data_IF_159844822275
#
_entry.id   IF_159844822275
#
_cell.length_a   1.000
_cell.length_b   1.000
_cell.length_c   1.000
_cell.angle_alpha   90.00
_cell.angle_beta   90.00
_cell.angle_gamma   90.00
#
_symmetry.space_group_name_H-M   'P 1'
#
loop_
_entity.id
_entity.type
_entity.pdbx_description
1 polymer ?
#
# COMPACT_ATOMS: atom_id res chain seq x y z
N UNK A 1 -2.86 -6.81 -24.78
CA UNK A 1 -1.75 -5.70 -23.95
C UNK A 1 -0.95 -6.86 -23.34
N UNK A 2 0.16 -5.70 -23.23
CA UNK A 2 1.35 -7.22 -23.11
C UNK A 2 2.21 -6.66 -21.64
N UNK A 3 2.21 -7.52 -21.06
CA UNK A 3 2.92 -7.34 -19.25
C UNK A 3 3.59 -7.90 -19.19
N UNK A 4 4.64 -7.32 -18.78
CA UNK A 4 6.22 -7.77 -18.30
C UNK A 4 6.61 -7.65 -16.98
N UNK A 5 6.60 -8.73 -15.42
CA UNK A 5 6.97 -9.04 -14.50
C UNK A 5 8.61 -9.08 -14.41
N UNK A 6 8.96 -7.55 -13.41
CA UNK A 6 10.14 -7.59 -12.97
C UNK A 6 10.81 -8.38 -11.71
N UNK A 7 10.83 -9.68 -11.39
CA UNK A 7 10.99 -9.59 -9.92
C UNK A 7 12.70 -9.19 -9.36
N UNK A 8 12.46 -8.44 -8.21
CA UNK A 8 13.75 -8.02 -7.76
C UNK A 8 14.17 -8.70 -6.88
N UNK A 9 14.35 -9.94 -6.54
CA UNK A 9 14.48 -11.34 -5.56
C UNK A 9 13.66 -12.87 -5.93
N UNK A 10 14.46 -13.79 -5.70
CA UNK A 10 14.12 -14.90 -5.77
C UNK A 10 12.47 -15.22 -5.42
N UNK A 11 12.31 -14.74 -4.19
CA UNK A 11 10.87 -14.79 -3.81
C UNK A 11 9.65 -14.23 -4.86
N UNK A 12 9.82 -12.96 -5.07
CA UNK A 12 9.13 -12.46 -5.82
C UNK A 12 8.99 -13.03 -7.80
N UNK A 13 9.94 -14.16 -8.04
CA UNK A 13 9.99 -14.67 -8.90
C UNK A 13 8.97 -15.83 -8.57
N UNK A 14 8.77 -16.66 -7.55
CA UNK A 14 7.52 -17.45 -7.10
C UNK A 14 6.20 -16.56 -7.40
N UNK A 15 5.89 -15.13 -6.89
CA UNK A 15 5.05 -14.65 -6.99
C UNK A 15 4.50 -14.45 -8.22
N UNK A 16 5.66 -14.05 -9.37
CA UNK A 16 5.45 -13.87 -10.50
C UNK A 16 4.77 -14.93 -11.33
N UNK A 17 5.65 -15.86 -11.31
CA UNK A 17 5.21 -17.26 -11.36
C UNK A 17 3.27 -17.65 -11.04
N UNK A 18 3.17 -17.62 -9.86
CA UNK A 18 1.73 -17.77 -9.23
C UNK A 18 0.92 -16.61 -9.68
N UNK A 19 1.17 -15.52 -10.27
CA UNK A 19 0.70 -14.36 -10.86
C UNK A 19 0.20 -14.84 -12.67
N UNK A 20 0.91 -15.12 -13.03
CA UNK A 20 1.11 -15.80 -14.32
C UNK A 20 0.14 -16.86 -14.44
N UNK A 21 0.18 -18.14 -13.64
CA UNK A 21 -0.68 -19.25 -13.33
C UNK A 21 -2.42 -18.63 -12.83
N UNK A 22 -2.19 -17.78 -12.31
CA UNK A 22 -3.68 -16.78 -11.89
C UNK A 22 -4.31 -16.29 -13.73
N UNK A 23 -3.36 -16.23 -14.34
CA UNK A 23 -3.52 -15.07 -15.83
C UNK A 23 -4.01 -16.79 -16.79
N UNK A 24 -2.99 -17.58 -16.62
CA UNK A 24 -3.48 -18.78 -17.37
C UNK A 24 -4.57 -19.50 -17.20
N UNK A 25 -4.93 -19.45 -16.00
CA UNK A 25 -6.34 -20.18 -15.32
C UNK A 25 -7.47 -19.27 -15.14
N UNK A 26 -7.14 -18.39 -15.80
CA UNK A 26 -8.82 -17.21 -15.87
C UNK A 26 -8.99 -16.70 -14.82
N UNK A 27 -8.40 -16.85 -13.65
CA UNK A 27 -8.94 -16.82 -12.06
C UNK A 27 -8.16 -15.45 -11.16
N UNK A 28 -9.08 -14.10 -11.85
CA UNK A 28 -8.68 -12.84 -11.18
C UNK A 28 -9.03 -12.74 -10.03
N UNK A 29 -8.44 -12.00 -9.17
CA UNK A 29 -8.43 -11.33 -7.82
C UNK A 29 -9.39 -10.33 -7.96
N UNK A 30 -9.98 -10.42 -6.82
CA UNK A 30 -10.49 -8.78 -6.52
C UNK A 30 -12.42 -9.22 -7.20
N UNK A 31 -13.05 -8.53 -6.21
CA UNK A 31 -14.08 -8.22 -6.56
C UNK A 31 -14.60 -7.73 -7.59
N UNK A 32 -15.61 -8.05 -8.33
CA UNK A 32 -16.10 -6.80 -9.47
C UNK A 32 -16.17 -5.41 -9.30
N UNK A 33 -15.68 -4.88 -10.15
CA UNK A 33 -15.33 -3.45 -9.74
C UNK A 33 -16.92 -2.74 -9.90
N UNK A 34 -16.93 -2.06 -8.46
CA UNK A 34 -17.97 -1.50 -8.72
C UNK A 34 -18.30 -0.28 -9.26
N UNK A 35 -19.84 0.42 -9.37
CA UNK A 35 -19.81 1.69 -10.30
C UNK A 35 -18.55 2.44 -10.38
N UNK A 36 -18.54 3.79 -11.01
CA UNK A 36 -16.97 4.18 -11.25
C UNK A 36 -17.42 5.52 -10.45
N UNK A 37 -16.64 5.95 -9.82
CA UNK A 37 -16.65 7.19 -8.21
C UNK A 37 -16.63 8.25 -9.25
N UNK A 38 -17.81 9.33 -8.80
CA UNK A 38 -18.24 10.61 -9.48
C UNK A 38 -17.00 11.32 -9.22
N UNK A 39 -16.30 11.43 -8.37
CA UNK A 39 -14.93 12.65 -8.37
C UNK A 39 -14.40 12.39 -9.77
N UNK A 40 -13.68 10.80 -9.43
CA UNK A 40 -12.95 10.43 -10.74
C UNK A 40 -13.51 10.99 -12.72
N UNK A 41 -14.77 10.86 -12.34
CA UNK A 41 -15.72 11.38 -13.51
C UNK A 41 -15.21 12.85 -13.86
N UNK A 42 -15.75 13.71 -12.60
CA UNK A 42 -15.97 14.87 -12.57
C UNK A 42 -14.40 15.35 -12.80
N UNK A 43 -13.28 14.23 -12.46
CA UNK A 43 -11.52 14.88 -12.74
C UNK A 43 -11.36 14.36 -14.63
N UNK A 44 -12.19 13.69 -15.46
CA UNK A 44 -12.33 13.18 -16.67
C UNK A 44 -12.45 14.38 -17.18
N UNK A 45 -13.96 14.63 -16.82
CA UNK A 45 -14.54 15.41 -17.76
C UNK A 45 -13.81 16.93 -17.68
N UNK A 46 -13.42 17.14 -16.81
CA UNK A 46 -12.15 18.44 -16.54
C UNK A 46 -11.06 18.37 -17.20
N UNK A 47 -10.28 17.15 -17.10
CA UNK A 47 -9.26 16.44 -17.92
C UNK A 47 -9.45 16.66 -19.51
N UNK A 48 -10.73 16.20 -19.81
CA UNK A 48 -11.31 16.20 -21.63
C UNK A 48 -11.20 18.01 -21.71
N UNK A 49 -11.48 18.68 -21.26
CA UNK A 49 -11.97 19.77 -21.15
C UNK A 49 -10.63 21.16 -21.79
N UNK A 50 -9.78 20.65 -20.62
CA UNK A 50 -8.06 20.89 -20.70
C UNK A 50 -7.66 20.37 -22.31
N UNK A 51 -8.07 19.59 -22.77
CA UNK A 51 -7.76 19.32 -24.11
C UNK A 51 -8.09 19.54 -25.51
N UNK A 52 -9.32 19.69 -25.21
CA UNK A 52 -10.76 20.20 -26.48
C UNK A 52 -11.84 20.46 -25.79
N UNK A 53 -12.23 21.47 -26.81
CA UNK A 53 -13.90 21.87 -26.31
C UNK A 53 -14.20 20.52 -26.87
N UNK A 54 -15.87 20.31 -26.36
CA UNK A 54 -16.58 18.92 -26.54
C UNK A 54 -18.00 19.06 -26.10
N UNK A 55 -18.50 18.30 -26.86
CA UNK A 55 -19.90 17.92 -26.69
C UNK A 55 -20.14 17.37 -25.54
N UNK A 56 -21.15 17.22 -25.17
CA UNK A 56 -22.06 16.81 -23.35
C UNK A 56 -22.23 15.33 -23.95
N UNK A 57 -22.97 15.32 -24.93
CA UNK A 57 -23.42 13.71 -25.52
C UNK A 57 -22.44 12.52 -26.12
N UNK A 58 -21.77 13.49 -26.55
CA UNK A 58 -20.26 12.85 -27.65
C UNK A 58 -19.38 11.74 -25.64
N UNK A 59 -18.90 12.66 -25.30
CA UNK A 59 -18.68 12.38 -23.82
C UNK A 59 -19.45 11.54 -22.87
N UNK A 60 -20.60 11.73 -23.12
CA UNK A 60 -21.15 10.59 -22.29
C UNK A 60 -21.32 9.08 -23.17
N UNK A 61 -21.51 9.49 -24.28
CA UNK A 61 -21.52 7.82 -24.85
C UNK A 61 -19.91 7.33 -24.86
N UNK A 62 -18.56 8.03 -24.72
CA UNK A 62 -17.38 7.65 -24.49
C UNK A 62 -17.73 7.30 -23.34
N UNK A 63 -17.72 7.57 -22.21
CA UNK A 63 -17.68 7.43 -20.68
C UNK A 63 -18.26 5.73 -20.17
N UNK A 64 -19.64 5.60 -21.27
CA UNK A 64 -20.18 4.69 -20.78
C UNK A 64 -19.97 3.60 -21.41
N UNK A 65 -18.91 3.71 -22.00
CA UNK A 65 -18.08 2.09 -23.00
C UNK A 65 -17.24 1.65 -21.68
N UNK A 66 -16.74 2.47 -20.97
CA UNK A 66 -16.09 2.21 -19.87
C UNK A 66 -16.97 0.99 -18.69
N UNK A 67 -16.17 -0.08 -18.19
CA UNK A 67 -17.11 -1.06 -17.58
C UNK A 67 -17.60 -0.31 -16.10
N UNK A 68 -17.14 0.24 -15.80
CA UNK A 68 -17.21 1.23 -14.07
C UNK A 68 -18.47 1.78 -14.21
N UNK A 69 -18.75 2.79 -15.93
CA UNK A 69 -19.06 4.01 -16.20
C UNK A 69 -20.67 3.16 -16.91
N UNK A 70 -20.50 1.79 -17.51
CA UNK A 70 -21.76 1.13 -18.46
C UNK A 70 -23.27 1.41 -18.29
N UNK A 71 -23.84 1.69 -16.13
CA UNK A 71 -24.45 1.52 -15.49
C UNK A 71 -25.04 3.08 -15.41
N UNK A 72 -23.88 3.97 -15.81
CA UNK A 72 -24.40 5.65 -15.47
C UNK A 72 -25.13 6.22 -16.38
N UNK A 73 -26.03 6.62 -15.69
CA UNK A 73 -27.47 7.48 -16.44
C UNK A 73 -27.22 8.66 -17.14
N UNK A 74 -27.56 8.79 -17.72
CA UNK A 74 -27.27 10.65 -18.60
C UNK A 74 -27.59 11.65 -17.69
N UNK A 75 -28.47 11.60 -16.36
CA UNK A 75 -28.98 12.69 -15.49
C UNK A 75 -27.76 12.58 -14.47
N UNK A 76 -27.02 11.42 -14.43
CA UNK A 76 -26.31 11.36 -13.16
C UNK A 76 -24.65 12.03 -13.78
N UNK A 77 -24.12 11.51 -15.23
CA UNK A 77 -23.32 12.31 -16.18
C UNK A 77 -23.42 13.61 -15.99
N UNK A 78 -25.15 14.32 -16.61
CA UNK A 78 -25.06 15.36 -16.39
C UNK A 78 -24.87 16.41 -14.82
N UNK A 79 -25.31 15.60 -13.82
CA UNK A 79 -24.84 16.08 -12.62
C UNK A 79 -23.70 16.56 -12.17
N UNK A 80 -22.68 15.48 -12.78
CA UNK A 80 -21.13 15.54 -12.65
C UNK A 80 -20.45 17.00 -13.34
N UNK A 81 -21.13 16.79 -14.56
CA UNK A 81 -20.94 17.63 -15.38
C UNK A 81 -21.34 19.28 -14.90
N UNK A 82 -22.51 19.68 -14.43
CA UNK A 82 -23.06 20.61 -14.03
C UNK A 82 -21.92 21.01 -12.72
N UNK A 83 -22.09 20.12 -11.85
CA UNK A 83 -20.87 20.10 -10.64
C UNK A 83 -19.55 20.61 -10.96
N UNK A 84 -18.72 20.22 -12.15
CA UNK A 84 -17.68 20.40 -12.75
C UNK A 84 -17.41 22.26 -13.11
N UNK A 85 -18.89 22.45 -14.09
CA UNK A 85 -19.18 23.87 -14.56
C UNK A 85 -19.18 24.64 -13.48
N UNK A 86 -19.98 24.58 -12.29
CA UNK A 86 -20.99 25.56 -11.31
C UNK A 86 -20.20 25.69 -10.04
N UNK A 87 -19.06 24.50 -9.36
CA UNK A 87 -18.29 24.13 -8.41
C UNK A 87 -19.61 23.61 -7.68
N UNK A 88 -20.74 23.22 -7.70
CA UNK A 88 -21.76 22.40 -7.11
C UNK A 88 -22.45 23.65 -6.21
N UNK A 89 -23.57 23.23 -5.75
CA UNK A 89 -24.58 23.98 -4.89
C UNK A 89 -23.75 24.70 -3.74
N UNK A 90 -22.86 24.58 -3.21
CA UNK A 90 -22.21 25.70 -2.18
C UNK A 90 -21.62 26.97 -2.92
N UNK A 91 -20.72 26.80 -3.90
CA UNK A 91 -20.06 27.21 -4.72
C UNK A 91 -20.54 28.37 -6.25
N UNK A 92 -21.57 27.61 -6.81
CA UNK A 92 -22.34 28.06 -7.57
C UNK A 92 -22.37 29.73 -7.66
N UNK A 93 -22.69 30.35 -7.01
CA UNK A 93 -22.36 31.59 -6.64
C UNK A 93 -20.90 32.55 -6.93
N UNK A 94 -19.95 31.49 -6.51
CA UNK A 94 -18.93 32.63 -7.09
C UNK A 94 -17.58 31.95 -8.09
N UNK A 95 -18.12 32.90 -9.11
CA UNK A 95 -17.16 32.72 -10.60
C UNK A 95 -15.94 32.08 -10.17
N UNK A 96 -14.88 32.40 -9.53
CA UNK A 96 -13.92 31.31 -9.52
C UNK A 96 -13.88 29.83 -9.38
N UNK A 97 -14.65 29.66 -9.02
CA UNK A 97 -14.81 28.36 -8.69
C UNK A 97 -15.11 27.43 -10.23
N UNK A 98 -16.17 28.49 -11.36
CA UNK A 98 -16.63 27.99 -12.29
C UNK A 98 -15.32 27.44 -13.20
N UNK A 99 -15.74 26.14 -13.52
CA UNK A 99 -14.09 25.47 -14.38
C UNK A 99 -14.67 25.59 -16.11
N UNK A 100 -16.15 25.61 -16.27
CA UNK A 100 -16.29 25.18 -18.02
C UNK A 100 -17.52 26.17 -17.68
N UNK A 101 -17.34 26.68 -19.31
CA UNK A 101 -18.67 27.35 -19.87
C UNK A 101 -18.76 26.64 -21.34
N UNK A 102 -20.16 26.73 -21.30
CA UNK A 102 -21.15 26.26 -22.91
C UNK A 102 -20.92 27.74 -23.29
N UNK A 103 -20.48 27.03 -24.88
CA UNK A 103 -20.48 27.77 -25.63
C UNK A 103 -20.60 27.96 -27.42
N UNK A 104 -20.88 27.94 -28.19
CA UNK A 104 -21.73 27.31 -29.50
C UNK A 104 -21.87 25.92 -29.35
N UNK A 105 -22.81 25.54 -28.32
CA UNK A 105 -23.07 23.76 -28.41
C UNK A 105 -21.79 23.42 -27.42
N UNK A 106 -20.56 23.78 -26.89
CA UNK A 106 -19.44 22.86 -26.44
C UNK A 106 -19.09 23.41 -25.19
N UNK A 107 -18.51 22.23 -24.44
CA UNK A 107 -18.18 22.76 -23.24
C UNK A 107 -16.39 22.95 -23.07
N UNK A 108 -15.89 24.36 -22.74
CA UNK A 108 -14.82 24.66 -22.68
C UNK A 108 -14.34 24.61 -21.35
N UNK A 109 -12.96 24.72 -21.17
CA UNK A 109 -12.51 25.34 -19.93
C UNK A 109 -12.83 26.82 -19.96
N UNK A 110 -13.25 27.30 -19.02
CA UNK A 110 -12.95 28.74 -18.62
C UNK A 110 -12.25 29.67 -18.59
N UNK A 111 -10.85 29.28 -18.35
CA UNK A 111 -9.51 29.53 -17.50
C UNK A 111 -8.63 29.08 -18.77
N UNK A 112 -8.16 29.14 -20.03
CA UNK A 112 -7.17 28.27 -20.32
C UNK A 112 -5.96 28.07 -19.30
N UNK A 113 -5.34 29.32 -18.70
CA UNK A 113 -4.46 29.15 -17.87
C UNK A 113 -4.49 28.49 -16.86
N UNK A 114 -5.67 27.96 -16.25
CA UNK A 114 -5.77 26.93 -14.90
C UNK A 114 -5.52 25.03 -15.20
N UNK A 115 -5.35 24.66 -16.93
CA UNK A 115 -5.45 23.92 -17.35
C UNK A 115 -3.75 23.28 -17.05
N UNK A 116 -2.99 23.66 -16.87
CA UNK A 116 -1.79 23.14 -15.95
C UNK A 116 -1.77 22.69 -15.12
N UNK A 117 -2.20 23.45 -13.99
CA UNK A 117 -3.13 23.41 -12.52
C UNK A 117 -3.34 21.92 -12.36
N UNK A 118 -4.13 21.83 -13.40
CA UNK A 118 -5.23 20.63 -13.09
C UNK A 118 -4.96 19.65 -13.54
N UNK A 119 -3.95 19.71 -14.99
CA UNK A 119 -2.98 18.41 -15.25
C UNK A 119 -1.96 17.80 -13.90
N UNK A 120 -1.44 18.95 -13.47
CA UNK A 120 -0.78 18.63 -12.22
C UNK A 120 -1.38 17.76 -10.52
N UNK A 121 -2.55 17.73 -11.01
CA UNK A 121 -3.53 17.35 -9.60
C UNK A 121 -4.40 16.64 -10.11
N UNK A 122 -4.24 15.95 -10.94
CA UNK A 122 -5.07 14.79 -11.75
C UNK A 122 -4.37 13.01 -11.35
N UNK A 123 -5.75 12.63 -10.70
CA UNK A 123 -5.47 11.24 -10.00
C UNK A 123 -6.68 11.02 -9.15
N UNK A 124 -6.89 9.89 -7.70
CA UNK A 124 -7.45 9.40 -7.00
C UNK A 124 -7.24 10.63 -5.78
N UNK A 125 -7.91 11.37 -5.48
CA UNK A 125 -7.56 11.61 -3.58
C UNK A 125 -7.05 10.55 -2.93
N UNK A 126 -6.36 10.68 -2.68
CA UNK A 126 -5.24 8.99 -1.17
C UNK A 126 -5.64 10.21 -0.20
N UNK A 127 -6.17 9.48 0.34
CA UNK A 127 -6.14 10.19 1.99
C UNK A 127 -5.51 9.33 2.88
N UNK A 128 -3.90 9.76 2.52
CA UNK A 128 -2.63 9.37 3.21
C UNK A 128 -2.60 10.91 3.89
N UNK A 129 -2.73 10.78 5.50
CA UNK A 129 -1.75 12.16 6.07
C UNK A 129 -0.29 11.81 6.25
N UNK A 130 0.40 12.43 5.91
CA UNK A 130 1.81 12.81 5.85
C UNK A 130 2.17 14.18 6.74
N UNK A 131 2.84 13.72 7.62
CA UNK A 131 3.34 15.34 8.14
C UNK A 131 4.97 15.32 7.87
N UNK A 132 5.43 16.68 7.98
CA UNK A 132 6.47 17.42 7.55
C UNK A 132 7.40 17.30 8.94
N UNK A 133 8.98 16.95 8.20
CA UNK A 133 9.60 16.52 8.97
C UNK A 133 10.34 18.06 8.79
N UNK A 134 10.74 18.26 10.24
CA UNK A 134 11.90 19.65 10.63
C UNK A 134 12.71 19.40 11.70
N UNK A 135 13.89 20.12 11.21
CA UNK A 135 14.68 20.25 12.54
C UNK A 135 14.50 21.44 13.74
N UNK A 136 14.44 21.20 14.78
CA UNK A 136 14.53 22.26 15.45
C UNK A 136 14.46 23.55 15.40
N UNK A 137 14.42 24.43 15.52
CA UNK A 137 14.21 25.88 15.20
C UNK A 137 15.22 26.32 13.70
N UNK A 138 15.50 25.09 12.55
CA UNK A 138 15.05 25.72 11.17
C UNK A 138 14.35 25.38 10.44
N UNK A 139 14.11 26.41 9.47
CA UNK A 139 12.87 26.56 8.74
C UNK A 139 12.14 25.63 7.21
N UNK A 140 13.57 24.77 6.98
CA UNK A 140 13.46 23.86 5.52
C UNK A 140 13.08 22.56 6.32
N UNK A 141 11.69 21.81 5.58
CA UNK A 141 11.60 20.35 5.76
C UNK A 141 12.82 19.74 5.36
N UNK A 142 13.25 18.31 6.08
CA UNK A 142 13.68 17.76 5.49
C UNK A 142 13.55 16.51 4.92
N UNK A 143 12.09 16.22 4.90
CA UNK A 143 10.70 15.74 4.08
C UNK A 143 9.75 15.17 4.92
N UNK A 144 9.00 13.99 4.51
CA UNK A 144 7.58 14.04 5.48
C UNK A 144 7.62 12.36 5.93
N UNK A 145 6.74 12.38 6.79
CA UNK A 145 6.58 10.57 7.02
C UNK A 145 5.04 10.44 7.03
N UNK A 146 4.47 9.33 6.85
CA UNK A 146 3.39 9.14 7.21
C UNK A 146 2.62 9.13 8.80
N UNK A 147 1.63 9.72 8.87
CA UNK A 147 1.19 10.02 10.28
C UNK A 147 1.47 8.83 11.58
N UNK A 148 0.97 7.59 10.60
CA UNK A 148 1.13 6.24 11.54
C UNK A 148 2.54 6.18 11.99
N UNK A 149 3.41 6.29 11.17
CA UNK A 149 4.50 6.11 11.53
C UNK A 149 5.14 6.87 12.60
N UNK A 150 4.98 8.63 12.30
CA UNK A 150 5.19 9.45 13.68
C UNK A 150 4.28 9.31 14.96
N UNK A 151 2.92 8.21 15.02
CA UNK A 151 2.65 7.77 15.69
C UNK A 151 3.22 6.83 16.69
N UNK A 152 4.27 6.28 15.76
CA UNK A 152 5.06 4.70 16.82
C UNK A 152 5.92 5.40 17.09
N UNK A 153 6.52 6.84 17.00
CA UNK A 153 7.72 7.18 17.76
C UNK A 153 7.55 7.65 19.26
N UNK A 154 8.47 7.36 19.84
CA UNK A 154 8.61 7.96 21.23
C UNK A 154 10.23 9.23 21.16
N UNK A 155 9.90 10.16 21.92
CA UNK A 155 11.13 11.57 21.81
C UNK A 155 12.08 10.42 22.49
N UNK A 156 12.95 10.75 21.84
CA UNK A 156 14.60 10.38 21.42
C UNK A 156 14.45 8.85 20.57
N UNK A 157 14.21 8.36 19.99
CA UNK A 157 14.07 7.23 18.83
C UNK A 157 14.76 8.27 17.51
N UNK A 158 15.66 7.51 17.08
CA UNK A 158 16.19 7.77 15.96
C UNK A 158 15.38 6.98 14.64
N UNK A 159 15.33 7.91 13.58
CA UNK A 159 15.07 7.35 12.11
C UNK A 159 16.14 7.99 11.18
N UNK A 160 15.71 7.38 9.79
CA UNK A 160 16.82 7.69 8.59
C UNK A 160 15.39 8.71 7.95
N UNK A 161 16.09 9.58 7.45
CA UNK A 161 15.26 10.52 6.67
C UNK A 161 15.74 11.77 5.48
N UNK A 162 16.04 11.72 4.47
CA UNK A 162 16.64 12.36 3.32
C UNK A 162 18.10 12.36 3.38
N UNK A 163 18.53 10.47 3.86
CA UNK A 163 19.47 10.72 3.95
C UNK A 163 20.48 10.92 5.38
N UNK A 164 19.64 11.38 6.06
CA UNK A 164 20.29 11.68 7.15
C UNK A 164 19.72 11.18 8.62
N UNK A 165 20.23 10.56 9.80
CA UNK A 165 20.03 10.21 11.04
C UNK A 165 19.12 10.97 12.12
N UNK A 166 18.05 11.34 12.10
CA UNK A 166 17.41 12.51 12.94
C UNK A 166 17.02 11.72 14.31
N UNK A 167 16.44 12.11 15.46
CA UNK A 167 16.26 11.68 16.88
C UNK A 167 15.06 12.76 16.68
N UNK A 168 13.58 12.27 16.86
CA UNK A 168 12.60 12.75 17.44
C UNK A 168 12.42 12.99 18.57
N UNK A 169 11.91 14.76 18.74
CA UNK A 169 11.93 15.26 19.58
C UNK A 169 10.45 15.51 20.00
N UNK A 170 9.43 15.93 19.37
CA UNK A 170 8.04 15.15 19.44
C UNK A 170 7.02 15.82 18.29
N UNK A 171 6.23 16.41 18.18
CA UNK A 171 5.36 16.64 17.39
C UNK A 171 4.87 17.76 17.89
N UNK A 172 4.95 18.61 16.86
CA UNK A 172 3.90 19.90 16.96
C UNK A 172 3.70 20.45 15.52
N UNK A 173 1.85 20.78 15.16
CA UNK A 173 1.59 21.83 14.35
C UNK A 173 1.54 20.42 13.33
N UNK A 174 1.10 19.36 13.26
CA UNK A 174 1.26 18.82 12.38
C UNK A 174 3.00 18.61 11.82
N UNK A 175 4.01 18.73 12.18
CA UNK A 175 5.12 19.02 12.34
C UNK A 175 6.24 17.82 12.97
N UNK A 176 6.70 16.74 12.61
CA UNK A 176 7.38 16.00 13.05
C UNK A 176 8.76 17.08 13.66
N UNK A 177 9.49 17.38 14.74
CA UNK A 177 10.42 18.45 15.14
C UNK A 177 11.42 17.09 15.56
N UNK A 178 12.58 17.29 15.12
CA UNK A 178 13.71 16.63 15.13
C UNK A 178 15.31 16.96 15.27
N UNK A 179 16.39 16.54 16.16
CA UNK A 179 17.50 17.13 16.10
C UNK A 179 18.45 16.15 15.14
N UNK A 180 19.58 16.79 15.07
CA UNK A 180 20.42 15.87 14.55
C UNK A 180 21.10 15.06 15.23
N UNK A 181 21.35 13.41 14.99
CA UNK A 181 22.26 12.57 15.45
C UNK A 181 22.66 11.69 15.13
N UNK A 182 23.72 11.21 15.83
CA UNK A 182 24.84 10.25 15.46
C UNK A 182 24.45 9.06 15.84
N UNK A 183 23.09 8.76 15.73
CA UNK A 183 22.76 7.42 16.70
C UNK A 183 22.87 6.66 16.09
N UNK A 184 22.59 5.45 16.26
CA UNK A 184 22.82 4.26 16.20
C UNK A 184 21.52 3.44 16.09
N UNK A 185 21.24 2.44 15.24
CA UNK A 185 19.60 1.98 14.96
C UNK A 185 18.73 2.40 14.40
N UNK A 186 19.20 3.35 13.40
CA UNK A 186 17.69 4.21 13.53
C UNK A 186 16.61 3.36 12.74
N UNK A 187 15.28 4.19 13.24
CA UNK A 187 14.25 3.33 12.96
C UNK A 187 13.74 3.54 11.23
N UNK A 188 13.48 2.94 10.22
CA UNK A 188 13.26 3.11 9.06
C UNK A 188 11.99 3.14 8.92
N UNK A 189 11.49 4.73 8.31
CA UNK A 189 9.96 4.92 8.15
C UNK A 189 9.79 4.34 7.26
N UNK A 190 8.46 3.49 7.30
CA UNK A 190 7.42 3.07 6.43
C UNK A 190 6.47 3.45 5.96
N UNK A 191 6.27 3.56 4.47
CA UNK A 191 5.19 4.28 3.97
C UNK A 191 4.19 3.51 3.64
N UNK A 192 2.79 2.93 4.45
CA UNK A 192 1.76 1.99 4.20
C UNK A 192 1.13 2.20 2.62
N UNK A 193 1.14 3.23 2.79
CA UNK A 193 -0.03 3.96 2.09
C UNK A 193 0.08 3.68 0.70
N UNK A 194 1.18 2.95 -0.26
CA UNK A 194 1.33 3.07 -1.54
C UNK A 194 1.22 1.00 -1.89
N UNK A 195 1.02 0.27 -0.93
CA UNK A 195 1.11 -1.02 -0.94
C UNK A 195 0.09 -1.59 -0.81
N UNK A 196 -0.32 -1.89 -2.20
CA UNK A 196 -1.22 -2.98 -2.38
C UNK A 196 -1.18 -4.63 -1.48
N UNK A 197 -2.28 -4.54 -0.36
CA UNK A 197 -2.62 -6.11 0.40
C UNK A 197 -2.31 -7.07 -0.47
N UNK A 198 -1.24 -7.91 -0.49
CA UNK A 198 -1.42 -9.19 -1.14
C UNK A 198 -2.47 -9.83 -1.28
N UNK A 199 -3.62 -10.59 -2.19
CA UNK A 199 -4.56 -11.12 -2.30
C UNK A 199 -4.32 -12.43 -1.68
N UNK A 200 -5.18 -12.99 -0.88
CA UNK A 200 -5.76 -14.55 -0.34
C UNK A 200 -5.61 -15.33 -1.80
N UNK A 201 -6.01 -14.77 -2.68
CA UNK A 201 -5.67 -16.18 -3.91
C UNK A 201 -3.96 -16.23 -4.59
N UNK A 202 -3.59 -15.29 -4.73
CA UNK A 202 -2.64 -15.34 -4.66
C UNK A 202 -1.55 -16.03 -3.49
N UNK A 203 -1.34 -15.72 -2.83
CA UNK A 203 -0.80 -16.31 -1.43
C UNK A 203 -0.94 -18.25 -2.11
N UNK A 204 -2.35 -18.23 -2.04
CA UNK A 204 -2.99 -19.67 -1.92
C UNK A 204 -1.90 -20.59 -2.93
N UNK A 205 -1.94 -19.37 -4.11
CA UNK A 205 -1.32 -20.31 -5.12
C UNK A 205 0.69 -20.60 -5.02
N UNK A 206 1.20 -19.45 -4.35
CA UNK A 206 2.51 -19.54 -4.17
C UNK A 206 2.40 -20.70 -3.26
N UNK A 207 1.53 -21.12 -1.83
CA UNK A 207 1.63 -22.26 -1.24
C UNK A 207 1.37 -23.34 -1.98
N UNK A 208 0.77 -23.76 -3.44
CA UNK A 208 0.61 -24.82 -4.18
C UNK A 208 1.96 -24.62 -5.02
N UNK A 209 2.35 -23.82 -5.30
CA UNK A 209 3.68 -23.74 -6.06
C UNK A 209 4.76 -24.58 -4.94
N UNK A 210 5.10 -24.28 -3.67
CA UNK A 210 5.74 -24.81 -2.69
C UNK A 210 5.93 -26.47 -2.65
N UNK A 211 4.46 -26.67 -2.57
CA UNK A 211 3.74 -28.41 -2.60
C UNK A 211 4.23 -29.15 -3.86
N UNK A 212 4.84 -28.47 -4.86
CA UNK A 212 5.44 -29.28 -6.07
C UNK A 212 6.36 -29.97 -5.73
N UNK A 213 6.73 -31.05 -5.90
CA UNK A 213 7.85 -32.06 -5.76
C UNK A 213 8.87 -31.35 -6.62
N UNK A 214 9.04 -30.64 -7.60
CA UNK A 214 10.05 -29.85 -8.08
C UNK A 214 9.09 -28.72 -9.22
N UNK A 215 10.09 -27.32 -9.40
CA UNK A 215 9.87 -26.56 -10.11
C UNK A 215 10.18 -26.50 -11.57
N UNK A 216 9.59 -26.74 -12.28
CA UNK A 216 10.50 -26.77 -13.80
C UNK A 216 9.38 -25.05 -14.37
N UNK A 217 8.92 -24.78 -13.92
CA UNK A 217 8.41 -23.25 -14.58
C UNK A 217 9.43 -22.32 -13.91
N UNK A 218 9.92 -22.37 -12.74
CA UNK A 218 10.92 -21.70 -12.44
C UNK A 218 11.92 -21.71 -12.81
N UNK A 219 12.85 -20.61 -13.03
CA UNK A 219 14.08 -20.40 -13.35
C UNK A 219 15.09 -20.79 -12.00
N UNK A 220 16.01 -21.45 -12.82
CA UNK A 220 17.02 -23.03 -12.02
C UNK A 220 17.66 -22.70 -10.94
N UNK A 221 18.21 -21.17 -10.71
CA UNK A 221 18.47 -20.78 -9.49
C UNK A 221 17.00 -20.85 -8.58
N UNK A 222 16.06 -20.62 -8.66
CA UNK A 222 15.02 -20.39 -7.56
C UNK A 222 14.59 -21.43 -7.80
N UNK A 223 14.37 -22.41 -8.55
CA UNK A 223 14.12 -23.28 -7.87
C UNK A 223 15.15 -24.76 -7.16
N UNK A 224 16.72 -24.48 -7.45
CA UNK A 224 17.88 -24.71 -6.56
C UNK A 224 17.36 -23.93 -5.36
N UNK A 225 17.26 -22.54 -5.14
CA UNK A 225 16.56 -22.24 -3.75
C UNK A 225 15.76 -22.77 -3.00
N UNK A 226 14.65 -23.36 -3.72
CA UNK A 226 13.50 -23.89 -2.97
C UNK A 226 13.89 -25.26 -2.35
N UNK A 227 14.76 -26.02 -3.32
CA UNK A 227 15.08 -27.26 -2.88
C UNK A 227 15.93 -27.35 -2.34
N UNK A 228 16.89 -26.08 -1.90
CA UNK A 228 17.77 -26.27 -0.40
C UNK A 228 17.24 -25.71 0.98
N UNK A 229 16.08 -24.84 0.67
CA UNK A 229 15.19 -24.68 1.54
C UNK A 229 14.26 -26.02 2.56
N UNK A 230 14.28 -27.21 1.52
CA UNK A 230 13.45 -28.08 1.65
C UNK A 230 14.71 -29.19 2.44
N UNK A 231 15.78 -28.56 2.00
CA UNK A 231 16.76 -29.76 2.76
C UNK A 231 17.48 -29.56 3.29
N UNK A 232 17.49 -27.94 4.25
CA UNK A 232 17.47 -27.73 5.68
C UNK A 232 16.33 -27.33 6.25
N UNK A 233 14.80 -27.09 6.10
CA UNK A 233 13.87 -26.95 6.91
C UNK A 233 12.68 -27.34 5.87
N UNK A 234 11.51 -26.68 6.22
CA UNK A 234 10.21 -27.20 5.69
C UNK A 234 10.07 -25.50 4.43
N UNK A 235 8.85 -25.79 3.77
CA UNK A 235 8.67 -24.73 3.53
C UNK A 235 6.90 -24.59 4.01
N UNK A 236 6.47 -23.30 3.96
CA UNK A 236 5.17 -23.29 4.29
C UNK A 236 4.03 -24.06 3.61
N UNK A 237 3.18 -24.78 4.32
CA UNK A 237 2.08 -25.31 3.52
C UNK A 237 0.55 -24.80 3.65
N UNK A 238 -0.41 -25.06 2.70
CA UNK A 238 -1.77 -24.47 3.44
C UNK A 238 -2.65 -24.99 4.54
N UNK A 239 -2.11 -25.96 5.11
CA UNK A 239 -2.76 -26.80 6.40
C UNK A 239 -2.18 -26.57 7.78
N UNK A 240 -0.95 -25.90 7.62
CA UNK A 240 -0.19 -25.91 8.64
C UNK A 240 0.23 -24.19 8.83
N UNK A 241 0.60 -24.40 10.12
CA UNK A 241 1.21 -23.03 10.43
C UNK A 241 2.65 -23.10 10.59
N UNK A 242 3.88 -23.16 9.78
CA UNK A 242 5.21 -23.14 10.23
C UNK A 242 5.95 -21.94 11.07
N UNK A 243 6.73 -22.55 12.32
CA UNK A 243 7.49 -21.77 13.33
C UNK A 243 8.69 -22.01 13.09
N UNK A 244 9.70 -20.70 12.77
CA UNK A 244 11.16 -21.42 13.24
C UNK A 244 11.61 -20.24 13.81
N UNK A 245 12.68 -20.80 14.82
CA UNK A 245 12.90 -20.31 16.09
C UNK A 245 14.65 -20.68 16.09
N UNK A 246 15.23 -18.99 15.92
CA UNK A 246 16.96 -19.24 16.24
C UNK A 246 17.47 -18.29 16.31
N UNK A 247 18.76 -18.10 17.32
CA UNK A 247 19.98 -16.91 17.35
C UNK A 247 19.86 -16.59 16.25
N UNK A 248 19.95 -15.06 16.08
CA UNK A 248 20.85 -13.92 15.53
C UNK A 248 20.88 -13.01 15.80
N UNK A 249 22.40 -12.68 15.51
CA UNK A 249 23.22 -11.63 16.41
C UNK A 249 22.62 -10.89 17.44
N UNK A 250 23.32 -11.82 18.53
CA UNK A 250 22.67 -11.52 20.03
C UNK A 250 21.37 -11.28 20.05
N UNK A 251 20.14 -11.83 19.89
CA UNK A 251 19.03 -11.81 19.97
C UNK A 251 18.62 -13.01 19.71
N UNK A 252 17.18 -13.31 20.43
CA UNK A 252 16.06 -14.73 19.84
C UNK A 252 15.21 -14.48 18.80
N UNK A 253 15.05 -15.04 17.42
CA UNK A 253 14.09 -14.88 16.66
C UNK A 253 13.06 -15.74 16.47
N UNK A 254 11.53 -15.26 16.32
CA UNK A 254 10.65 -16.33 15.88
C UNK A 254 10.20 -15.97 15.06
N UNK A 255 10.22 -16.76 13.61
CA UNK A 255 9.50 -16.34 12.49
C UNK A 255 8.02 -17.18 12.64
N UNK A 256 6.68 -16.73 11.98
CA UNK A 256 5.86 -16.97 12.05
C UNK A 256 5.42 -16.98 10.20
N UNK A 257 5.16 -18.32 9.59
CA UNK A 257 4.83 -17.95 8.05
C UNK A 257 3.30 -18.10 7.92
N UNK A 258 2.83 -17.17 8.41
CA UNK A 258 1.17 -17.22 8.15
C UNK A 258 0.43 -17.00 7.02
N UNK A 259 0.96 -16.30 5.36
CA UNK A 259 0.66 -16.12 4.41
C UNK A 259 -0.78 -15.37 4.59
N UNK A 260 -1.15 -14.88 5.25
CA UNK A 260 -2.53 -13.94 5.46
C UNK A 260 -2.24 -12.66 5.36
N UNK A 261 -1.67 -12.11 4.49
CA UNK A 261 -2.07 -10.50 4.57
C UNK A 261 -1.04 -9.73 5.76
N UNK A 262 -0.50 -8.67 5.60
CA UNK A 262 -0.13 -8.02 6.27
C UNK A 262 -1.24 -7.31 7.66
N UNK A 263 -2.08 -6.80 7.54
CA UNK A 263 -3.30 -6.84 8.21
C UNK A 263 -3.08 -8.25 9.45
N UNK A 264 -3.79 -9.48 9.26
CA UNK A 264 -3.64 -10.23 9.95
C UNK A 264 -2.35 -10.29 10.62
N UNK A 265 -1.30 -10.84 9.74
CA UNK A 265 0.26 -10.67 10.27
C UNK A 265 0.94 -9.46 11.75
N UNK A 266 0.18 -8.57 11.45
CA UNK A 266 0.15 -7.52 12.76
C UNK A 266 -0.34 -8.13 13.72
N UNK A 267 -1.70 -8.32 13.54
CA UNK A 267 -2.82 -8.64 14.55
C UNK A 267 -2.08 -9.61 15.06
N UNK A 268 -1.56 -10.42 14.24
CA UNK A 268 -1.15 -11.88 15.30
C UNK A 268 0.61 -11.44 15.83
N UNK A 269 1.04 -10.66 14.84
CA UNK A 269 3.02 -10.30 15.85
C UNK A 269 1.87 -9.42 17.30
N UNK A 270 0.98 -8.88 17.14
CA UNK A 270 0.43 -8.22 18.46
C UNK A 270 -0.07 -9.38 19.52
N UNK A 271 -0.43 -10.02 19.13
CA UNK A 271 -1.32 -11.10 20.26
C UNK A 271 -0.10 -12.29 20.88
N UNK A 272 0.71 -12.38 19.96
CA UNK A 272 1.95 -13.29 20.10
C UNK A 272 2.75 -12.48 20.67
N UNK A 273 3.25 -11.67 20.70
CA UNK A 273 4.16 -10.52 21.63
C UNK A 273 3.91 -10.31 23.11
N UNK A 274 2.45 -9.82 23.30
CA UNK A 274 1.07 -9.96 24.17
C UNK A 274 1.99 -11.36 24.95
N UNK A 275 1.52 -12.67 24.09
CA UNK A 275 1.45 -13.97 24.85
C UNK A 275 2.71 -14.32 25.27
N UNK A 276 3.82 -13.53 24.52
CA UNK A 276 5.26 -14.16 25.39
C UNK A 276 5.42 -13.33 26.32
N UNK A 277 5.03 -12.06 26.79
CA UNK A 277 5.08 -11.23 27.57
C UNK A 277 4.56 -11.68 29.09
N UNK A 278 3.40 -11.86 28.83
CA UNK A 278 2.35 -12.95 29.95
C UNK A 278 3.08 -14.22 30.01
N UNK A 279 4.09 -15.19 29.88
CA UNK A 279 4.83 -16.11 30.07
C UNK A 279 6.07 -15.76 30.29
N UNK A 280 6.28 -14.01 30.21
CA UNK A 280 7.82 -14.11 31.02
C UNK A 280 8.52 -14.07 30.11
N UNK A 281 8.74 -14.02 28.78
CA UNK A 281 9.67 -13.70 27.63
C UNK A 281 9.77 -12.60 27.56
N UNK A 282 10.61 -11.56 27.01
CA UNK A 282 11.11 -10.56 26.94
C UNK A 282 11.84 -10.64 25.18
N UNK A 283 10.04 -9.79 24.80
CA UNK A 283 10.06 -10.16 23.49
C UNK A 283 10.55 -8.13 23.31
N UNK A 284 11.31 -8.31 22.32
CA UNK A 284 11.83 -5.81 22.37
C UNK A 284 10.96 -5.64 20.51
N UNK A 285 10.20 -6.43 20.10
CA UNK A 285 9.74 -5.84 19.00
C UNK A 285 9.31 -7.07 17.91
N UNK A 286 8.94 -6.43 17.00
CA UNK A 286 7.98 -7.50 15.51
C UNK A 286 8.03 -6.67 14.37
N UNK A 287 7.80 -7.55 13.31
CA UNK A 287 7.51 -6.61 12.13
C UNK A 287 7.11 -7.55 11.20
N UNK A 288 5.52 -7.46 10.70
CA UNK A 288 4.82 -7.78 9.84
C UNK A 288 5.18 -7.99 8.16
N UNK A 289 5.00 -9.07 7.42
CA UNK A 289 4.74 -8.72 5.92
C UNK A 289 3.44 -9.25 5.51
N UNK A 290 3.18 -9.28 4.38
CA UNK A 290 2.07 -10.39 3.95
C UNK A 290 2.10 -11.40 4.13
N UNK A 291 3.28 -12.09 4.36
CA UNK A 291 3.91 -13.58 4.41
C UNK A 291 3.76 -14.54 5.51
N UNK A 292 4.64 -13.32 6.53
CA UNK A 292 5.34 -14.07 7.52
C UNK A 292 5.52 -12.52 8.62
N UNK A 293 5.42 -13.25 9.83
CA UNK A 293 5.47 -12.12 11.14
C UNK A 293 7.20 -12.41 11.90
N UNK A 294 7.81 -11.56 11.56
CA UNK A 294 9.26 -11.91 12.26
C UNK A 294 8.73 -11.37 13.92
N UNK A 295 9.51 -11.82 14.93
CA UNK A 295 9.43 -11.41 16.38
C UNK A 295 10.93 -11.32 16.85
N UNK A 296 11.76 -10.79 17.60
CA UNK A 296 12.90 -10.53 18.48
C UNK A 296 12.94 -10.35 19.30
N UNK A 297 13.44 -11.13 20.39
CA UNK A 297 13.70 -10.97 21.72
C UNK A 297 14.97 -11.40 22.31
N UNK A 298 14.72 -11.34 23.77
CA UNK A 298 15.77 -12.05 24.55
C UNK A 298 16.05 -13.60 25.08
N UNK A 299 15.06 -13.68 25.18
CA UNK A 299 14.94 -15.49 25.36
C UNK A 299 14.26 -16.27 24.44
N UNK A 300 14.91 -17.34 24.33
CA UNK A 300 14.77 -18.35 23.05
C UNK A 300 12.80 -18.70 23.23
N UNK A 301 12.42 -19.19 22.04
CA UNK A 301 10.57 -19.81 22.04
C UNK A 301 11.55 -21.29 21.78
N UNK A 302 11.85 -22.04 22.86
CA UNK A 302 11.52 -23.53 22.41
C UNK A 302 10.47 -24.31 22.30
N UNK A 303 9.33 -23.59 23.21
CA UNK A 303 7.83 -24.38 22.56
C UNK A 303 7.21 -23.60 22.47
N UNK A 304 6.57 -22.93 20.86
CA UNK A 304 5.87 -21.85 20.57
C UNK A 304 4.29 -21.66 20.47
N UNK A 305 3.93 -23.68 20.64
CA UNK A 305 2.21 -23.64 21.16
C UNK A 305 1.29 -23.09 22.07
N UNK A 306 2.16 -22.95 23.15
CA UNK A 306 1.63 -22.06 24.05
C UNK A 306 0.89 -20.84 23.54
N UNK A 307 2.01 -20.27 22.84
CA UNK A 307 2.24 -18.58 22.47
C UNK A 307 0.66 -18.30 21.35
N UNK A 308 0.14 -19.47 20.90
CA UNK A 308 -1.33 -19.47 20.45
C UNK A 308 -2.54 -20.07 20.94
N UNK A 309 -2.50 -20.35 22.05
CA UNK A 309 -3.32 -20.11 23.28
C UNK A 309 -3.90 -18.69 23.25
N UNK A 310 -5.19 -18.28 22.21
CA UNK A 310 -5.09 -16.47 22.80
C UNK A 310 -6.76 -16.33 22.95
N UNK A 311 -6.80 -17.21 24.76
CA UNK A 311 -8.16 -16.93 24.78
C UNK A 311 -8.00 -15.49 25.45
#
# INVERSE_FOLDING_TARGET
>A
SKALLVPANRFEVVECQAALDAVHAHTLDGEPRGPGPRDVLCQHILATACAAPFDADDLYQEVITAGPYAALTKPGFDACLDFVATGGYALKAYDRWQRLKLTQGKWHLRDPRAAALIRQNLGTIIDIETLKVRLRGHGAPLGEVEESFAASLTPGDTFLIGGQIVRYEGLREMTVEVSKSPGRDPKVAVFNGTKFATSTLLTDRILQIFQQDSWPDLPNHTAWWLAKQREVSRLPDPHSLLLESFPHDGREHLVIYGFAGRNAQQTLGLLVTKQMESQGLAPLGFVATDYATLIWGLDPVNDAAPLFDLE
#
